data_IF_563010241392
#
_entry.id   IF_563010241392
#
_cell.length_a   1.000
_cell.length_b   1.000
_cell.length_c   1.000
_cell.angle_alpha   90.00
_cell.angle_beta   90.00
_cell.angle_gamma   90.00
#
_symmetry.space_group_name_H-M   'P 1'
#
loop_
_entity.id
_entity.type
_entity.pdbx_description
1 polymer ?
#
# COMPACT_ATOMS: atom_id res chain seq x y z
N UNK A 1 14.74 12.76 -21.38
CA UNK A 1 14.48 13.48 -20.73
C UNK A 1 14.94 13.11 -19.09
N UNK A 2 16.02 13.51 -18.68
CA UNK A 2 16.60 13.48 -17.20
C UNK A 2 15.63 13.96 -16.28
N UNK A 3 14.91 13.26 -15.24
CA UNK A 3 14.13 13.70 -13.76
C UNK A 3 15.50 13.71 -13.15
N UNK A 4 15.86 15.44 -12.72
CA UNK A 4 16.86 15.49 -12.04
C UNK A 4 15.82 15.19 -10.82
N UNK A 5 15.97 13.85 -9.85
CA UNK A 5 14.81 13.92 -8.87
C UNK A 5 16.56 15.09 -7.91
N UNK A 6 15.68 16.38 -7.21
CA UNK A 6 16.67 17.06 -6.43
C UNK A 6 16.54 15.96 -4.79
N UNK A 7 17.95 15.80 -4.68
CA UNK A 7 17.90 14.89 -3.58
C UNK A 7 17.65 15.69 -1.81
N UNK A 8 16.99 16.77 -2.17
CA UNK A 8 16.45 18.00 -0.68
C UNK A 8 15.22 17.82 -0.31
N UNK A 9 14.47 16.18 -0.54
CA UNK A 9 13.28 16.05 0.09
C UNK A 9 13.42 14.71 1.31
N UNK A 10 14.76 13.68 1.08
CA UNK A 10 14.49 12.76 2.14
C UNK A 10 15.71 13.57 2.87
N UNK A 11 14.04 13.84 4.15
CA UNK A 11 14.60 14.06 5.43
C UNK A 11 15.63 13.00 6.27
N UNK A 12 16.82 12.95 6.31
CA UNK A 12 17.70 11.75 6.92
C UNK A 12 16.93 10.87 7.88
N UNK A 13 16.28 11.68 8.69
CA UNK A 13 15.32 10.30 9.47
C UNK A 13 14.24 9.81 8.91
N UNK A 14 14.24 9.52 7.81
CA UNK A 14 12.82 8.67 7.07
C UNK A 14 13.50 7.42 6.46
N UNK A 15 13.00 7.06 7.45
CA UNK A 15 12.89 5.17 6.98
C UNK A 15 12.10 4.68 6.16
N UNK A 16 12.51 3.54 5.01
CA UNK A 16 12.01 3.35 4.34
C UNK A 16 10.74 1.89 4.88
N UNK A 17 10.97 1.67 5.81
CA UNK A 17 10.14 0.42 6.47
C UNK A 17 10.42 0.87 8.08
N UNK A 18 9.41 0.74 8.65
CA UNK A 18 8.92 0.99 10.14
C UNK A 18 8.52 -0.33 10.76
N UNK A 19 8.78 -0.80 11.86
CA UNK A 19 8.18 -1.72 12.63
C UNK A 19 6.70 -1.34 13.13
N UNK A 20 5.62 -1.65 13.57
CA UNK A 20 4.83 -1.27 14.48
C UNK A 20 5.21 -0.41 15.38
N UNK A 21 6.02 -1.30 16.11
CA UNK A 21 6.61 -0.67 17.56
C UNK A 21 6.91 1.14 16.92
N UNK A 22 8.28 1.28 15.98
CA UNK A 22 9.25 1.64 15.62
C UNK A 22 8.21 3.22 15.57
N UNK A 23 7.10 2.78 14.27
CA UNK A 23 6.06 3.85 13.99
C UNK A 23 5.17 4.64 15.08
N UNK A 24 4.70 3.88 16.04
CA UNK A 24 4.43 4.26 17.45
C UNK A 24 5.28 5.03 18.21
N UNK A 25 6.07 4.94 18.49
CA UNK A 25 7.32 5.66 19.12
C UNK A 25 7.24 7.38 18.22
N UNK A 26 7.30 7.04 17.06
CA UNK A 26 7.01 8.17 16.07
C UNK A 26 6.18 9.26 16.02
N UNK A 27 4.89 8.55 16.07
CA UNK A 27 3.42 9.15 16.09
C UNK A 27 3.16 9.48 17.32
N UNK A 28 3.69 8.75 18.51
CA UNK A 28 3.63 9.61 20.00
C UNK A 28 4.95 10.55 20.18
N UNK A 29 5.86 10.94 19.58
CA UNK A 29 6.91 11.91 19.44
C UNK A 29 7.83 11.44 20.86
N UNK A 30 8.25 9.76 20.92
CA UNK A 30 9.28 9.93 21.48
C UNK A 30 10.67 8.79 21.50
N UNK A 31 10.83 9.61 20.19
CA UNK A 31 12.41 9.26 19.76
C UNK A 31 12.91 9.80 20.42
N UNK A 32 13.36 10.69 21.99
CA UNK A 32 14.64 9.99 22.76
C UNK A 32 14.41 9.34 23.78
N UNK A 33 13.49 7.98 23.81
CA UNK A 33 13.36 6.71 24.51
C UNK A 33 13.42 5.57 23.44
N UNK A 34 13.76 6.18 22.28
CA UNK A 34 13.21 5.15 21.31
C UNK A 34 13.83 3.50 21.64
N UNK A 35 14.95 3.74 21.80
CA UNK A 35 15.91 2.66 22.38
C UNK A 35 15.69 1.90 23.64
N UNK A 36 14.98 2.45 24.61
CA UNK A 36 15.06 1.93 25.59
C UNK A 36 13.30 1.67 25.15
N UNK A 37 12.49 1.51 24.69
CA UNK A 37 11.12 0.95 24.50
C UNK A 37 11.69 -0.04 23.58
N UNK A 38 12.06 0.24 22.11
CA UNK A 38 12.63 -1.15 21.47
C UNK A 38 12.97 -2.51 22.32
N UNK A 39 14.20 -1.92 23.44
CA UNK A 39 14.88 -3.36 23.99
C UNK A 39 13.74 -3.91 24.51
N UNK A 40 12.64 -3.15 25.68
CA UNK A 40 11.87 -3.27 26.48
C UNK A 40 10.52 -4.31 25.35
N UNK A 41 10.34 -4.09 24.27
CA UNK A 41 9.45 -4.66 22.99
C UNK A 41 9.99 -5.90 23.10
N UNK A 42 10.90 -5.97 22.77
CA UNK A 42 11.38 -6.70 21.99
C UNK A 42 11.80 -8.47 23.12
N UNK A 43 11.79 -7.69 24.11
CA UNK A 43 12.28 -9.37 25.32
C UNK A 43 11.16 -9.45 26.12
N UNK A 44 9.54 -8.22 26.03
CA UNK A 44 8.60 -8.46 26.55
C UNK A 44 7.55 -7.73 25.57
N UNK A 45 6.86 -7.70 24.18
CA UNK A 45 5.94 -6.47 23.65
C UNK A 45 4.66 -6.51 24.66
N UNK A 46 4.51 -7.70 25.59
CA UNK A 46 2.93 -7.50 26.11
C UNK A 46 3.16 -7.15 27.29
N UNK A 47 3.97 -6.67 27.70
CA UNK A 47 4.20 -5.89 28.78
C UNK A 47 4.36 -4.16 28.44
N UNK A 48 4.43 -3.53 27.36
CA UNK A 48 4.31 -1.89 26.78
C UNK A 48 3.57 -1.40 28.02
N UNK A 49 2.18 -1.51 27.80
CA UNK A 49 1.64 -1.22 28.55
C UNK A 49 1.73 -0.90 30.30
N UNK A 50 2.44 -1.98 30.92
CA UNK A 50 2.70 -1.92 32.16
C UNK A 50 4.24 -1.22 32.15
N UNK A 51 4.86 -2.03 31.35
CA UNK A 51 7.12 -0.92 31.80
C UNK A 51 6.80 0.67 31.67
N UNK A 52 5.62 1.14 30.66
CA UNK A 52 5.52 2.19 30.07
C UNK A 52 4.12 3.29 30.71
N UNK A 53 3.29 3.13 31.59
CA UNK A 53 2.05 4.02 32.20
C UNK A 53 2.17 5.50 31.96
N UNK A 54 3.45 5.85 31.51
CA UNK A 54 3.32 7.17 31.32
C UNK A 54 3.10 7.25 30.25
N UNK A 55 3.12 6.68 28.91
CA UNK A 55 2.96 6.96 27.78
C UNK A 55 1.56 6.04 27.06
N UNK A 56 0.33 6.16 27.26
CA UNK A 56 -0.58 5.62 27.03
C UNK A 56 -0.69 5.67 25.52
N UNK A 57 -0.26 6.37 24.70
CA UNK A 57 -0.05 6.37 23.23
C UNK A 57 -0.01 5.07 22.72
N UNK A 58 1.62 5.00 23.09
CA UNK A 58 2.56 3.75 22.77
C UNK A 58 1.71 2.46 22.60
N UNK A 59 1.27 1.86 23.77
CA UNK A 59 0.89 0.62 23.50
C UNK A 59 -0.52 1.29 22.38
N UNK A 60 -1.25 1.70 22.40
CA UNK A 60 -2.71 2.09 21.74
C UNK A 60 -2.52 2.49 20.02
N UNK A 61 -1.23 3.09 20.14
CA UNK A 61 -0.68 3.08 18.74
C UNK A 61 0.07 2.38 17.89
N UNK A 62 0.29 1.73 18.41
CA UNK A 62 1.25 -0.18 18.58
C UNK A 62 0.00 -0.92 17.71
N UNK A 63 -0.69 -1.29 19.01
CA UNK A 63 -1.60 -1.83 18.43
C UNK A 63 -2.39 -2.07 17.52
N UNK A 64 -3.21 -0.26 17.21
CA UNK A 64 -3.99 0.03 16.04
C UNK A 64 -3.04 -0.33 14.40
N UNK A 65 -2.17 -0.28 14.72
CA UNK A 65 -0.91 -0.50 13.51
C UNK A 65 -1.14 -1.57 13.00
N UNK A 66 -0.88 -2.89 14.17
CA UNK A 66 -0.93 -4.46 14.28
C UNK A 66 -2.53 -4.76 13.86
N UNK A 67 -3.38 -4.17 14.45
CA UNK A 67 -5.00 -4.31 13.87
C UNK A 67 -5.37 -4.16 12.48
N UNK A 68 -4.43 -3.08 11.59
CA UNK A 68 -4.66 -2.52 10.50
C UNK A 68 -3.55 -3.91 9.82
N UNK A 69 -2.95 -4.50 10.17
CA UNK A 69 -1.98 -5.73 9.76
C UNK A 69 -2.85 -6.77 9.70
N UNK A 70 -3.27 -7.20 10.61
CA UNK A 70 -4.11 -8.10 10.86
C UNK A 70 -5.36 -8.41 10.32
N UNK A 71 -5.91 -7.50 10.14
CA UNK A 71 -7.38 -7.02 9.00
C UNK A 71 -6.84 -6.52 7.46
N UNK A 72 -6.02 -6.53 7.12
CA UNK A 72 -5.21 -6.44 5.73
C UNK A 72 -5.54 -4.99 4.89
N UNK A 73 -6.01 -3.99 5.84
CA UNK A 73 -6.07 -2.84 5.91
C UNK A 73 -4.85 -2.07 5.44
N UNK A 74 -3.72 -2.13 6.00
CA UNK A 74 -2.62 -1.96 5.83
C UNK A 74 -1.51 -3.04 5.47
N UNK A 75 -0.86 -2.89 4.39
CA UNK A 75 0.32 -3.95 3.75
C UNK A 75 1.66 -4.22 4.16
N UNK A 76 2.16 -5.56 4.48
CA UNK A 76 3.27 -5.32 5.59
C UNK A 76 3.95 -6.77 4.93
N UNK A 77 5.11 -7.13 5.20
CA UNK A 77 6.43 -7.37 4.99
C UNK A 77 6.86 -7.97 6.68
N UNK A 78 7.65 -8.97 6.13
CA UNK A 78 8.64 -9.41 7.00
C UNK A 78 10.53 -9.16 6.66
N UNK A 79 10.99 -8.04 7.74
CA UNK A 79 12.03 -8.12 7.28
C UNK A 79 12.03 -6.91 5.98
N UNK A 80 11.40 -6.56 5.81
CA UNK A 80 11.22 -5.33 4.27
C UNK A 80 11.10 -6.17 3.26
N UNK A 81 10.50 -7.22 3.13
CA UNK A 81 9.99 -8.53 1.73
C UNK A 81 8.99 -8.68 2.38
N UNK A 82 7.93 -8.30 0.93
CA UNK A 82 6.33 -8.73 0.96
C UNK A 82 6.04 -10.10 1.69
N UNK A 83 5.33 -10.32 2.19
CA UNK A 83 4.35 -11.80 2.90
C UNK A 83 2.83 -11.76 2.96
N UNK A 84 2.46 -13.05 1.87
CA UNK A 84 1.21 -13.03 1.83
C UNK A 84 0.90 -14.52 2.74
N UNK A 85 1.75 -14.81 3.90
CA UNK A 85 1.79 -15.76 4.92
C UNK A 85 0.51 -15.66 5.99
N UNK A 86 -0.28 -16.57 6.29
CA UNK A 86 -0.84 -15.86 7.31
C UNK A 86 -0.28 -16.87 8.78
N UNK A 87 0.49 -17.31 8.59
CA UNK A 87 0.93 -17.86 9.68
C UNK A 87 1.46 -17.00 10.89
N UNK A 88 1.64 -17.28 12.17
CA UNK A 88 1.57 -17.00 13.18
C UNK A 88 2.64 -15.39 13.04
N UNK A 89 2.22 -14.55 13.14
CA UNK A 89 3.08 -13.08 12.58
C UNK A 89 3.86 -12.83 13.83
N UNK A 90 5.40 -12.77 14.02
CA UNK A 90 6.17 -12.07 15.21
C UNK A 90 5.92 -10.78 14.81
N UNK A 91 5.41 -9.99 15.93
CA UNK A 91 5.11 -8.33 15.73
C UNK A 91 6.56 -8.22 15.69
N UNK A 92 7.61 -8.61 15.96
CA UNK A 92 9.07 -7.83 16.70
C UNK A 92 9.78 -8.09 14.85
N UNK A 93 8.95 -9.09 14.15
CA UNK A 93 9.58 -8.97 12.41
C UNK A 93 8.86 -8.39 11.26
N UNK A 94 7.48 -7.94 11.72
CA UNK A 94 6.59 -6.84 10.85
C UNK A 94 7.18 -6.04 10.92
N UNK A 95 7.14 -5.30 9.18
CA UNK A 95 7.51 -4.28 8.44
C UNK A 95 6.40 -3.69 8.00
N UNK A 96 6.10 -2.46 7.69
CA UNK A 96 5.13 -1.61 7.05
C UNK A 96 6.27 -0.40 5.94
N UNK A 97 5.60 -0.39 4.61
CA UNK A 97 6.30 0.83 4.22
C UNK A 97 6.03 2.16 4.45
N UNK A 98 6.72 2.74 4.61
CA UNK A 98 6.52 4.52 4.76
C UNK A 98 5.39 4.84 3.83
N UNK A 99 5.43 4.52 2.72
CA UNK A 99 4.63 5.02 1.82
C UNK A 99 2.75 4.57 2.58
N UNK A 100 2.97 3.57 2.69
CA UNK A 100 1.77 2.51 2.80
C UNK A 100 0.96 2.82 4.16
N UNK A 101 2.55 2.73 5.12
CA UNK A 101 1.58 3.89 6.14
C UNK A 101 1.20 5.39 6.29
N UNK A 102 1.73 6.14 5.34
CA UNK A 102 1.29 7.31 4.93
C UNK A 102 -0.33 7.30 4.83
N UNK A 103 -0.55 6.47 3.40
CA UNK A 103 -1.53 6.45 3.01
C UNK A 103 -2.55 5.86 3.60
N UNK A 104 -2.66 5.20 4.97
CA UNK A 104 -3.69 4.40 5.75
C UNK A 104 -3.81 5.76 6.75
N UNK A 105 -2.77 6.30 7.43
CA UNK A 105 -3.11 7.14 8.28
C UNK A 105 -3.39 8.26 7.51
N UNK A 106 -3.57 8.76 6.49
CA UNK A 106 -4.03 9.94 5.51
C UNK A 106 -5.94 9.65 5.75
N UNK A 107 -6.16 8.21 5.55
CA UNK A 107 -7.25 7.76 5.52
C UNK A 107 -8.20 7.43 6.44
N UNK A 108 -7.43 7.16 7.32
CA UNK A 108 -8.36 6.65 8.54
C UNK A 108 -8.06 7.35 9.64
N UNK A 109 -6.86 8.06 9.90
CA UNK A 109 -6.72 9.42 10.89
C UNK A 109 -6.38 10.52 10.14
N UNK A 110 -7.13 11.24 9.44
CA UNK A 110 -6.87 12.71 8.40
C UNK A 110 -6.41 13.65 9.45
N UNK A 111 -6.71 13.44 10.87
CA UNK A 111 -6.84 14.93 11.82
C UNK A 111 -5.12 14.90 12.48
N UNK A 112 -4.69 13.49 12.41
CA UNK A 112 -3.57 13.00 12.87
C UNK A 112 -2.93 12.87 11.19
N UNK A 113 -1.51 14.08 11.55
CA UNK A 113 -0.63 14.21 10.87
C UNK A 113 0.89 14.10 11.50
N UNK A 114 1.60 13.22 12.34
CA UNK A 114 2.82 13.09 12.57
C UNK A 114 4.20 13.40 11.82
N UNK A 115 4.61 14.31 12.15
CA UNK A 115 5.44 14.85 11.43
C UNK A 115 6.76 14.05 10.84
N UNK A 116 7.00 12.63 11.19
CA UNK A 116 7.69 11.44 10.36
C UNK A 116 7.20 11.17 9.35
N UNK A 117 6.07 11.65 8.88
CA UNK A 117 5.24 11.02 7.88
C UNK A 117 4.97 12.38 6.47
N UNK A 118 4.53 13.25 7.82
CA UNK A 118 3.93 14.78 6.78
C UNK A 118 4.83 15.75 6.78
N UNK A 119 5.72 15.72 7.92
CA UNK A 119 7.07 16.98 7.97
C UNK A 119 8.14 16.62 6.64
N UNK A 120 8.15 17.89 5.42
CA UNK A 120 9.13 17.52 4.66
C UNK A 120 7.87 18.45 4.10
N UNK A 121 6.59 18.86 3.85
CA UNK A 121 5.95 19.81 3.41
C UNK A 121 5.66 20.55 4.29
N UNK A 122 6.38 21.90 4.73
CA UNK A 122 5.45 22.98 5.50
C UNK A 122 4.52 22.95 4.72
N UNK A 123 3.02 23.38 6.05
CA UNK A 123 1.76 23.70 5.80
C UNK A 123 1.34 24.84 4.71
N UNK A 124 2.44 25.73 4.62
CA UNK A 124 2.76 26.88 3.61
C UNK A 124 2.73 26.41 2.11
N UNK A 125 3.54 24.89 2.25
CA UNK A 125 4.30 24.79 0.90
C UNK A 125 2.62 23.91 0.06
N UNK A 126 2.03 23.51 0.24
CA UNK A 126 0.93 22.62 0.40
C UNK A 126 -0.68 22.71 -0.64
N UNK A 127 -0.06 24.37 -0.44
CA UNK A 127 -0.79 25.04 -2.44
C UNK A 127 -0.09 24.55 -3.73
N UNK A 128 -0.39 23.30 -3.92
CA UNK A 128 -0.29 22.64 -5.37
C UNK A 128 -1.06 23.55 -6.16
N UNK A 129 -0.09 24.73 -6.87
CA UNK A 129 -0.50 25.63 -7.74
C UNK A 129 -1.62 25.27 -8.28
N UNK A 130 -2.70 25.95 -8.86
CA UNK A 130 -3.94 25.11 -9.26
C UNK A 130 -3.60 24.83 -11.18
N UNK A 131 -2.89 25.33 -11.45
CA UNK A 131 -2.11 24.97 -12.62
C UNK A 131 -1.29 23.67 -12.57
N UNK A 132 -0.93 23.47 -11.64
CA UNK A 132 -0.51 21.91 -11.38
C UNK A 132 -1.46 21.00 -11.08
N UNK A 133 -2.85 21.18 -10.13
CA UNK A 133 -3.91 20.46 -9.93
C UNK A 133 -4.55 20.11 -11.44
N UNK A 134 -4.93 21.34 -11.94
CA UNK A 134 -5.66 21.29 -13.68
C UNK A 134 -4.56 20.34 -14.46
N UNK A 135 -3.31 20.26 -14.52
CA UNK A 135 -2.97 19.44 -15.08
C UNK A 135 -2.82 17.97 -14.54
N UNK A 136 -2.58 17.45 -13.17
CA UNK A 136 -2.76 16.63 -12.57
C UNK A 136 -4.38 15.84 -13.16
N UNK A 137 -5.31 16.61 -12.94
CA UNK A 137 -6.55 16.58 -13.14
C UNK A 137 -6.90 15.81 -14.80
N UNK A 138 -6.39 16.82 -15.48
CA UNK A 138 -6.55 16.47 -17.06
C UNK A 138 -5.55 15.56 -17.63
N UNK A 139 -4.26 15.10 -16.80
CA UNK A 139 -3.61 13.26 -17.05
C UNK A 139 -4.85 12.31 -16.22
N UNK A 140 -5.30 12.70 -15.40
CA UNK A 140 -6.53 11.86 -14.78
C UNK A 140 -7.11 11.50 -15.52
N UNK A 141 -8.13 12.15 -16.04
CA UNK A 141 -9.01 12.12 -17.08
C UNK A 141 -8.66 11.32 -18.63
N UNK A 142 -7.68 11.97 -18.66
CA UNK A 142 -7.09 11.40 -20.10
C UNK A 142 -6.81 9.97 -19.68
N UNK A 143 -6.28 9.19 -19.06
CA UNK A 143 -5.91 8.18 -18.85
C UNK A 143 -7.39 7.16 -18.17
N UNK A 144 -8.17 7.76 -17.36
CA UNK A 144 -9.70 6.81 -17.12
C UNK A 144 -10.16 6.62 -19.00
N UNK A 145 -10.12 7.72 -19.97
CA UNK A 145 -10.28 7.33 -20.99
C UNK A 145 -9.78 6.46 -21.78
N UNK A 146 -8.39 6.62 -21.85
CA UNK A 146 -7.69 5.80 -22.37
C UNK A 146 -7.71 3.46 -21.59
N UNK A 147 -7.67 3.89 -20.53
CA UNK A 147 -8.71 2.57 -19.70
C UNK A 147 -9.69 1.92 -20.43
N UNK A 148 -10.93 2.95 -20.93
CA UNK A 148 -11.89 3.02 -21.13
C UNK A 148 -12.10 2.10 -22.54
N UNK A 149 -10.81 2.76 -23.13
CA UNK A 149 -10.95 2.41 -24.68
C UNK A 149 -10.10 1.15 -24.75
N UNK A 150 -9.53 0.70 -23.77
CA UNK A 150 -8.42 -0.56 -23.58
C UNK A 150 -9.73 -1.69 -23.63
N UNK A 151 -10.09 -1.57 -22.40
CA UNK A 151 -11.45 -1.83 -21.47
C UNK A 151 -12.41 -2.99 -22.95
N UNK A 152 -13.26 -1.67 -23.57
CA UNK A 152 -13.82 -1.29 -24.75
C UNK A 152 -12.67 -3.08 -25.71
N UNK A 153 -11.95 -2.47 -26.52
CA UNK A 153 -11.09 -3.21 -27.03
C UNK A 153 -11.49 -4.58 -26.60
N UNK A 154 -10.58 -4.54 -25.38
CA UNK A 154 -10.89 -5.96 -24.93
C UNK A 154 -11.86 -6.89 -25.20
N UNK A 155 -12.72 -6.19 -24.91
CA UNK A 155 -14.45 -6.95 -24.90
C UNK A 155 -14.77 -7.27 -26.11
N UNK A 156 -14.45 -6.55 -27.08
CA UNK A 156 -14.22 -6.69 -28.78
C UNK A 156 -13.59 -8.00 -29.01
N UNK A 157 -12.33 -8.17 -28.10
CA UNK A 157 -12.06 -9.11 -28.94
C UNK A 157 -11.76 -10.51 -28.30
N UNK A 158 -12.51 -10.75 -27.07
CA UNK A 158 -13.23 -11.39 -26.00
C UNK A 158 -14.50 -12.02 -26.98
N UNK A 159 -15.22 -11.25 -27.62
CA UNK A 159 -16.41 -11.64 -28.45
C UNK A 159 -16.40 -11.99 -29.81
N UNK A 160 -15.09 -11.63 -30.20
CA UNK A 160 -14.45 -12.39 -31.57
C UNK A 160 -13.92 -13.90 -31.39
N UNK A 161 -13.16 -13.78 -30.04
CA UNK A 161 -12.28 -15.14 -29.81
C UNK A 161 -13.75 -16.26 -29.40
N UNK A 162 -15.06 -16.09 -28.88
CA UNK A 162 -16.25 -16.42 -28.58
C UNK A 162 -16.33 -17.20 -30.02
N UNK A 163 -16.66 -16.50 -30.99
CA UNK A 163 -17.01 -16.29 -32.57
C UNK A 163 -16.55 -17.48 -32.98
N UNK A 164 -15.08 -17.05 -33.19
CA UNK A 164 -14.65 -18.17 -33.45
C UNK A 164 -14.77 -19.44 -32.97
N UNK A 165 -14.27 -19.90 -31.68
CA UNK A 165 -14.45 -20.69 -31.30
C UNK A 165 -15.88 -21.88 -31.47
N UNK A 166 -17.36 -21.40 -31.61
CA UNK A 166 -18.23 -21.74 -31.80
C UNK A 166 -18.43 -22.45 -33.39
N UNK A 167 -17.48 -21.27 -33.93
CA UNK A 167 -17.45 -21.61 -35.57
C UNK A 167 -16.49 -23.68 -35.66
N UNK A 168 -15.39 -23.18 -34.76
CA UNK A 168 -14.40 -24.21 -35.08
C UNK A 168 -15.46 -26.00 -34.21
N UNK A 169 -16.21 -25.88 -33.60
CA UNK A 169 -16.59 -26.68 -32.81
C UNK A 169 -18.02 -27.20 -33.45
N UNK A 170 -18.56 -26.41 -35.01
CA UNK A 170 -19.66 -26.56 -35.74
C UNK A 170 -18.74 -27.56 -37.04
N UNK A 171 -17.47 -26.98 -37.16
CA UNK A 171 -16.73 -27.95 -38.57
C UNK A 171 -16.13 -29.10 -37.55
N UNK A 172 -15.76 -29.26 -36.35
CA UNK A 172 -16.05 -30.62 -35.92
C UNK A 172 -16.81 -31.29 -35.41
N UNK A 173 -18.36 -30.92 -35.75
CA UNK A 173 -19.74 -31.90 -35.46
C UNK A 173 -20.18 -32.05 -36.48
N UNK A 174 -19.52 -31.83 -37.94
CA UNK A 174 -20.53 -32.36 -39.07
C UNK A 174 -20.38 -33.92 -38.77
N UNK A 175 -21.10 -34.66 -39.11
CA UNK A 175 -21.48 -36.31 -38.66
C UNK A 175 -21.04 -36.26 -40.22
N UNK A 176 -19.80 -37.31 -40.21
CA UNK A 176 -19.67 -38.49 -41.43
C UNK A 176 -20.84 -39.62 -41.96
N UNK A 177 -21.80 -38.43 -42.45
CA UNK A 177 -22.64 -39.31 -43.85
C UNK A 177 -22.78 -38.96 -44.80
N UNK A 178 -22.13 -39.54 -45.78
CA UNK A 178 -22.29 -39.33 -47.62
C UNK A 178 -20.91 -39.63 -47.91
N UNK A 179 -19.98 -40.24 -47.76
CA UNK A 179 -18.87 -40.89 -49.30
C UNK A 179 -19.98 -42.18 -50.14
N UNK A 180 -20.21 -41.54 -51.01
CA UNK A 180 -20.59 -42.44 -52.30
C UNK A 180 -19.51 -43.27 -52.27
N UNK A 181 -19.54 -44.62 -52.37
CA UNK A 181 -19.02 -45.80 -52.58
C UNK A 181 -18.88 -45.26 -54.46
N UNK A 182 -18.15 -45.63 -54.83
CA UNK A 182 -17.46 -45.77 -56.41
C UNK A 182 -15.81 -46.63 -56.39
#
# INVERSE_FOLDING_TARGET
MHVNYSNDDLNPFTKLFYRPIEAAIRWCNLMPYESQILEAEWNHPELLSLTFPQWPCLPANTEKIFDAILNHELPYGIFGSPTTSDNLLDRRLLTVRHIDLKWWMFHYYPDQRPAFLFGGVSADNQKISISTYLTLKADRDALEIELDTIKTAYRELMEQLKTVGIEQENLLSCPAKGCPER
#
